data_IF_001117095084
#
_entry.id   IF_001117095084
#
_cell.length_a   1.000
_cell.length_b   1.000
_cell.length_c   1.000
_cell.angle_alpha   90.00
_cell.angle_beta   90.00
_cell.angle_gamma   90.00
#
_symmetry.space_group_name_H-M   'P 1'
#
loop_
_entity.id
_entity.type
_entity.pdbx_description
1 polymer ?
#
# COMPACT_ATOMS: atom_id res chain seq x y z
N UNK A 1 43.63 33.39 -83.13
CA UNK A 1 43.86 32.18 -84.17
C UNK A 1 42.72 30.74 -83.69
N UNK A 2 42.13 30.49 -85.28
CA UNK A 2 40.79 29.99 -85.14
C UNK A 2 41.54 28.47 -85.26
N UNK A 3 40.74 27.10 -84.49
CA UNK A 3 40.99 25.64 -84.86
C UNK A 3 40.03 25.22 -84.62
N UNK A 4 39.17 25.38 -85.70
CA UNK A 4 38.45 24.13 -86.05
C UNK A 4 37.93 22.76 -85.04
N UNK A 5 37.54 22.37 -83.97
CA UNK A 5 37.28 21.10 -82.90
C UNK A 5 36.11 20.80 -83.94
N UNK A 6 36.27 19.55 -84.62
CA UNK A 6 35.16 19.08 -85.14
C UNK A 6 34.41 18.03 -83.51
N UNK A 7 33.30 18.26 -83.52
CA UNK A 7 32.24 17.47 -82.66
C UNK A 7 31.90 16.22 -83.01
N UNK A 8 32.97 15.06 -83.00
CA UNK A 8 32.81 13.69 -83.21
C UNK A 8 31.06 13.93 -82.92
N UNK A 9 30.01 13.37 -83.13
CA UNK A 9 29.11 12.95 -82.73
C UNK A 9 29.38 11.36 -83.29
N UNK A 10 29.48 10.57 -81.56
CA UNK A 10 29.37 9.49 -81.83
C UNK A 10 28.37 8.60 -81.82
N UNK A 11 27.77 8.86 -82.67
CA UNK A 11 26.43 7.55 -82.85
C UNK A 11 26.95 6.24 -83.09
N UNK A 12 26.73 5.38 -81.87
CA UNK A 12 27.10 4.04 -81.72
C UNK A 12 25.95 3.22 -81.97
N UNK A 13 26.79 3.07 -84.26
CA UNK A 13 25.48 2.03 -84.35
C UNK A 13 26.28 0.26 -83.93
N UNK A 14 25.33 -0.31 -82.97
CA UNK A 14 25.28 -1.38 -82.97
C UNK A 14 24.75 -2.45 -83.81
N UNK A 15 25.25 -2.56 -84.64
CA UNK A 15 24.82 -4.10 -85.66
C UNK A 15 24.46 -5.37 -85.49
N UNK A 16 23.29 -5.57 -85.14
CA UNK A 16 23.24 -7.18 -84.69
C UNK A 16 22.54 -8.05 -86.23
N UNK A 17 24.08 -8.46 -86.55
CA UNK A 17 23.93 -9.51 -87.47
C UNK A 17 23.33 -10.37 -87.07
N UNK A 18 22.22 -11.00 -86.96
CA UNK A 18 21.46 -12.47 -86.77
C UNK A 18 21.37 -13.27 -88.03
N UNK A 19 21.90 -13.95 -88.43
CA UNK A 19 22.14 -15.10 -89.63
C UNK A 19 20.82 -15.84 -89.26
N UNK A 20 20.13 -15.75 -90.01
CA UNK A 20 18.49 -16.60 -89.95
C UNK A 20 18.21 -16.86 -91.53
N UNK A 21 18.57 -18.22 -91.49
CA UNK A 21 18.33 -18.89 -92.98
C UNK A 21 17.20 -19.08 -93.12
N UNK A 22 16.30 -18.50 -93.99
CA UNK A 22 15.12 -18.92 -94.86
C UNK A 22 14.28 -17.66 -95.19
N UNK A 23 14.09 -17.44 -96.57
CA UNK A 23 13.34 -16.69 -97.16
C UNK A 23 13.40 -15.38 -96.71
N UNK A 24 14.21 -14.25 -98.02
CA UNK A 24 13.98 -13.29 -98.35
C UNK A 24 12.71 -12.00 -97.93
N UNK A 25 13.48 -11.53 -96.75
CA UNK A 25 13.88 -9.90 -96.75
C UNK A 25 14.83 -9.52 -95.40
N UNK A 26 15.94 -9.36 -95.76
CA UNK A 26 17.04 -9.03 -94.68
C UNK A 26 16.67 -7.47 -94.26
N UNK A 27 15.89 -7.05 -93.85
CA UNK A 27 15.61 -5.68 -93.45
C UNK A 27 16.41 -5.48 -91.84
N UNK A 28 16.86 -5.37 -92.09
CA UNK A 28 18.04 -4.80 -90.79
C UNK A 28 17.15 -3.30 -90.04
N UNK A 29 16.90 -3.77 -89.00
CA UNK A 29 16.64 -2.60 -88.25
C UNK A 29 17.66 -1.70 -87.67
N UNK A 30 17.19 -0.42 -87.92
CA UNK A 30 18.67 0.51 -87.03
C UNK A 30 18.29 0.73 -85.97
N UNK A 31 18.52 0.72 -84.76
CA UNK A 31 18.15 0.77 -83.32
C UNK A 31 18.55 2.58 -82.81
N UNK A 32 18.26 3.51 -83.49
CA UNK A 32 18.72 4.80 -82.88
C UNK A 32 18.42 5.37 -81.83
N UNK A 33 19.70 5.19 -81.01
CA UNK A 33 19.50 5.92 -79.55
C UNK A 33 20.36 7.32 -79.76
N UNK A 34 20.05 8.46 -79.41
CA UNK A 34 20.37 9.10 -79.46
C UNK A 34 21.38 9.69 -77.60
N UNK A 35 22.43 8.93 -77.68
CA UNK A 35 23.39 8.76 -76.38
C UNK A 35 23.90 9.92 -75.90
N UNK A 36 24.00 11.23 -76.24
CA UNK A 36 24.29 12.44 -75.85
C UNK A 36 23.21 13.04 -75.38
N UNK A 37 21.95 12.73 -76.05
CA UNK A 37 20.95 13.85 -75.43
C UNK A 37 20.45 13.30 -73.75
N UNK A 38 20.70 11.51 -73.95
CA UNK A 38 20.21 10.68 -72.86
C UNK A 38 21.35 11.19 -72.09
N UNK A 39 22.53 11.20 -72.26
CA UNK A 39 23.43 11.44 -70.85
C UNK A 39 23.34 12.85 -70.32
N UNK A 40 23.07 13.91 -71.19
CA UNK A 40 22.76 15.10 -70.38
C UNK A 40 21.48 15.24 -70.04
N UNK A 41 20.48 14.29 -69.91
CA UNK A 41 19.50 14.23 -69.42
C UNK A 41 19.52 13.77 -68.06
N UNK A 42 20.67 12.70 -68.18
CA UNK A 42 20.94 11.97 -66.56
C UNK A 42 21.96 12.76 -66.14
N UNK A 43 22.63 13.41 -66.32
CA UNK A 43 23.25 14.45 -65.79
C UNK A 43 22.27 15.70 -65.24
N UNK A 44 21.61 16.23 -65.83
CA UNK A 44 20.26 17.05 -65.70
C UNK A 44 19.39 16.78 -64.22
N UNK A 45 19.06 15.39 -64.69
CA UNK A 45 18.71 14.42 -63.33
C UNK A 45 19.37 14.44 -62.11
N UNK A 46 20.75 14.18 -62.52
CA UNK A 46 21.57 14.30 -61.16
C UNK A 46 22.18 15.70 -60.49
N UNK A 47 22.32 16.46 -60.94
CA UNK A 47 22.40 17.87 -60.67
C UNK A 47 20.76 18.13 -59.45
N UNK A 48 19.78 18.18 -60.28
CA UNK A 48 18.41 17.90 -59.70
C UNK A 48 18.42 17.72 -58.33
N UNK A 49 18.54 16.14 -58.33
CA UNK A 49 19.00 15.36 -57.16
C UNK A 49 19.66 16.08 -55.97
N UNK A 50 20.89 16.39 -56.80
CA UNK A 50 22.00 16.85 -55.46
C UNK A 50 21.57 18.37 -55.00
N UNK A 51 20.67 19.10 -55.41
CA UNK A 51 20.39 20.27 -55.20
C UNK A 51 19.20 20.05 -53.98
N UNK A 52 18.19 18.79 -54.62
CA UNK A 52 17.19 18.70 -53.32
C UNK A 52 17.83 17.79 -52.40
N UNK A 53 18.94 17.27 -52.42
CA UNK A 53 19.70 16.52 -51.39
C UNK A 53 20.31 17.40 -50.19
N UNK A 54 20.75 18.30 -50.61
CA UNK A 54 21.56 19.68 -50.19
C UNK A 54 20.31 20.71 -49.69
N UNK A 55 19.29 20.89 -50.08
CA UNK A 55 18.51 21.52 -49.57
C UNK A 55 17.09 20.63 -48.44
N UNK A 56 17.34 19.76 -47.88
CA UNK A 56 16.97 18.65 -47.61
C UNK A 56 17.74 18.47 -46.09
N UNK A 57 19.64 18.30 -46.40
CA UNK A 57 20.66 18.47 -45.44
C UNK A 57 20.44 19.72 -44.58
N UNK A 58 19.87 20.93 -45.57
CA UNK A 58 20.07 22.22 -44.93
C UNK A 58 18.56 22.21 -43.78
N UNK A 59 17.66 21.93 -44.47
CA UNK A 59 16.30 21.92 -43.55
C UNK A 59 16.23 20.63 -42.23
N UNK A 60 17.35 19.67 -42.08
CA UNK A 60 17.24 18.75 -40.92
C UNK A 60 18.61 19.50 -40.54
N UNK A 61 19.43 20.11 -40.84
CA UNK A 61 20.38 20.86 -39.91
C UNK A 61 19.83 22.03 -38.82
N UNK A 62 18.79 22.29 -39.78
CA UNK A 62 17.90 23.51 -38.73
C UNK A 62 16.74 23.32 -37.57
N UNK A 63 16.13 21.93 -38.31
CA UNK A 63 15.67 21.43 -37.27
C UNK A 63 16.24 21.19 -35.98
N UNK A 64 17.49 20.24 -36.23
CA UNK A 64 18.29 19.62 -34.92
C UNK A 64 18.50 21.31 -34.35
N UNK A 65 19.11 22.12 -34.77
CA UNK A 65 19.36 22.96 -34.02
C UNK A 65 17.73 23.74 -33.03
N UNK A 66 16.70 23.58 -33.62
CA UNK A 66 15.64 24.31 -33.12
C UNK A 66 15.30 23.59 -31.92
N UNK A 67 15.49 22.01 -32.08
CA UNK A 67 15.35 20.88 -31.29
C UNK A 67 16.46 21.45 -29.97
N UNK A 68 17.41 21.40 -30.43
CA UNK A 68 18.47 21.61 -29.19
C UNK A 68 18.31 23.12 -28.42
N UNK A 69 17.65 24.04 -29.09
CA UNK A 69 17.75 24.93 -28.53
C UNK A 69 16.58 25.32 -27.77
N UNK A 70 15.53 24.39 -28.03
CA UNK A 70 14.54 24.20 -26.89
C UNK A 70 14.78 23.21 -25.76
N UNK A 71 15.71 22.48 -25.71
CA UNK A 71 15.77 21.67 -24.62
C UNK A 71 17.09 22.17 -23.72
N UNK A 72 18.18 23.42 -24.44
CA UNK A 72 18.46 23.78 -23.29
C UNK A 72 17.41 25.36 -22.68
N UNK A 73 16.94 25.53 -23.36
CA UNK A 73 15.73 26.42 -22.65
C UNK A 73 14.82 25.72 -21.66
N UNK A 74 14.48 24.59 -21.90
CA UNK A 74 13.57 23.91 -21.02
C UNK A 74 14.44 23.23 -19.85
N UNK A 75 15.93 22.80 -19.82
CA UNK A 75 16.72 22.87 -19.32
C UNK A 75 17.15 23.70 -17.91
N UNK A 76 17.34 24.85 -18.36
CA UNK A 76 17.36 26.26 -17.52
C UNK A 76 15.87 26.33 -16.64
N UNK A 77 14.62 26.22 -17.42
CA UNK A 77 13.42 26.26 -16.74
C UNK A 77 13.55 24.96 -15.42
N UNK A 78 14.16 23.96 -15.83
CA UNK A 78 13.90 23.37 -14.89
C UNK A 78 14.96 23.10 -14.02
N UNK A 79 16.03 23.47 -14.11
CA UNK A 79 17.23 24.15 -13.30
C UNK A 79 16.53 25.14 -12.21
N UNK A 80 16.03 26.42 -12.80
CA UNK A 80 15.24 27.64 -12.00
C UNK A 80 14.36 26.87 -11.12
N UNK A 81 13.56 25.89 -11.82
CA UNK A 81 12.17 25.35 -10.88
C UNK A 81 12.82 24.50 -9.50
N UNK A 82 13.95 23.79 -9.61
CA UNK A 82 14.78 22.58 -8.86
C UNK A 82 15.24 23.49 -7.60
N UNK A 83 15.51 24.87 -8.22
CA UNK A 83 16.71 25.69 -6.94
C UNK A 83 15.22 26.33 -5.95
N UNK A 84 13.89 26.28 -6.90
CA UNK A 84 12.94 27.20 -5.74
C UNK A 84 12.76 25.71 -4.97
N UNK A 85 12.40 24.73 -5.85
CA UNK A 85 11.81 23.26 -4.61
C UNK A 85 12.97 23.43 -3.14
N UNK A 86 14.38 23.08 -3.43
CA UNK A 86 15.16 23.42 -2.56
C UNK A 86 14.58 24.10 -1.75
N UNK A 87 14.48 25.16 -1.99
CA UNK A 87 14.53 26.38 -1.02
C UNK A 87 13.35 26.10 -0.35
N UNK A 88 11.88 25.95 -0.88
CA UNK A 88 10.72 25.27 -0.18
C UNK A 88 10.86 23.94 0.96
N UNK A 89 11.57 23.19 0.00
CA UNK A 89 12.22 22.03 1.37
C UNK A 89 13.05 22.26 2.77
N UNK A 90 13.55 23.47 2.13
CA UNK A 90 14.73 24.02 3.68
C UNK A 90 13.35 24.26 4.56
N UNK A 91 12.64 25.14 3.94
CA UNK A 91 11.16 26.20 4.88
C UNK A 91 10.37 25.17 5.47
N UNK A 92 10.16 23.88 4.62
CA UNK A 92 9.66 22.57 5.31
C UNK A 92 10.00 21.85 6.29
N UNK A 93 11.79 21.88 6.63
CA UNK A 93 11.98 21.18 6.97
C UNK A 93 12.21 21.97 8.25
N UNK A 94 12.41 23.32 8.43
CA UNK A 94 12.50 24.30 9.67
C UNK A 94 11.59 24.03 10.49
N UNK A 95 10.08 24.14 9.46
CA UNK A 95 8.20 24.13 10.00
C UNK A 95 8.60 23.00 10.66
N UNK A 96 8.98 21.48 10.34
CA UNK A 96 8.70 20.56 11.15
C UNK A 96 9.62 20.61 12.23
N UNK A 97 10.63 21.13 12.62
CA UNK A 97 11.83 21.25 13.89
C UNK A 97 10.97 21.69 14.41
N UNK A 98 10.21 23.40 14.10
CA UNK A 98 9.18 23.79 15.29
C UNK A 98 8.26 23.23 15.37
N UNK A 99 7.40 22.06 15.09
CA UNK A 99 6.46 21.65 14.93
C UNK A 99 6.71 20.32 16.27
N UNK A 100 7.89 19.98 16.27
CA UNK A 100 8.66 19.14 16.90
C UNK A 100 9.04 19.73 18.63
N UNK A 101 9.62 21.09 18.42
CA UNK A 101 9.94 21.71 19.42
C UNK A 101 8.46 22.07 20.41
N UNK A 102 7.46 22.42 19.40
CA UNK A 102 6.24 22.64 20.14
C UNK A 102 5.36 21.46 20.86
N UNK A 103 5.94 20.41 20.13
CA UNK A 103 5.10 19.30 20.82
C UNK A 103 5.39 18.73 21.95
N UNK A 104 6.59 18.52 22.07
CA UNK A 104 7.74 18.29 23.68
C UNK A 104 7.76 19.36 24.38
N UNK A 105 7.25 20.92 24.07
CA UNK A 105 6.49 21.80 24.97
C UNK A 105 5.28 21.39 25.34
N UNK A 106 4.91 21.33 24.67
CA UNK A 106 3.00 20.80 24.84
C UNK A 106 2.96 19.71 26.26
N UNK A 107 3.94 18.47 25.51
CA UNK A 107 4.03 17.72 26.57
C UNK A 107 4.27 17.65 28.06
N UNK A 108 5.83 18.46 28.16
CA UNK A 108 5.64 19.07 29.04
C UNK A 108 4.90 19.50 30.24
N UNK A 109 4.40 20.56 29.24
CA UNK A 109 3.40 21.55 30.19
C UNK A 109 2.17 20.68 30.82
N UNK A 110 1.77 19.51 29.91
CA UNK A 110 0.40 18.88 29.96
C UNK A 110 1.22 17.76 31.51
N UNK A 111 2.56 17.27 31.74
CA UNK A 111 2.87 16.63 32.55
C UNK A 111 3.04 17.95 34.12
N UNK A 112 3.62 18.69 34.08
CA UNK A 112 3.30 19.65 34.68
C UNK A 112 1.93 19.90 35.12
N UNK A 113 0.96 19.89 34.81
CA UNK A 113 -0.58 19.97 34.89
C UNK A 113 -1.30 18.81 35.95
N UNK A 114 -0.80 17.64 35.05
CA UNK A 114 -1.31 16.47 35.91
C UNK A 114 -0.78 16.03 37.61
N UNK A 115 0.47 16.80 37.36
CA UNK A 115 1.51 17.26 38.50
C UNK A 115 1.05 17.78 39.90
N UNK A 116 0.30 18.96 39.25
CA UNK A 116 -0.66 19.70 40.07
C UNK A 116 -2.14 19.26 40.29
N UNK A 117 -2.84 18.53 39.53
CA UNK A 117 -3.98 17.88 39.48
C UNK A 117 -3.63 16.84 40.89
N UNK A 118 -2.88 15.98 41.00
CA UNK A 118 -2.59 15.12 41.69
C UNK A 118 -2.24 15.64 43.26
N UNK A 119 -1.42 16.92 43.35
CA UNK A 119 -1.07 17.09 44.36
C UNK A 119 -2.53 18.21 45.11
N UNK A 120 -3.55 18.57 44.05
CA UNK A 120 -5.04 19.48 44.43
C UNK A 120 -5.53 17.68 44.73
N UNK A 121 -5.84 16.79 44.74
CA UNK A 121 -6.41 15.37 44.89
C UNK A 121 -6.20 14.83 46.49
N UNK A 122 -4.44 15.15 46.62
CA UNK A 122 -4.02 14.44 47.72
C UNK A 122 -4.10 15.90 48.74
N UNK A 123 -4.42 17.00 48.80
CA UNK A 123 -5.24 18.00 49.52
C UNK A 123 -5.96 18.12 49.58
N UNK A 124 -7.20 17.75 48.71
CA UNK A 124 -8.61 17.58 48.78
C UNK A 124 -9.31 16.14 49.90
N UNK A 125 -7.70 15.08 49.88
CA UNK A 125 -7.99 14.12 50.77
C UNK A 125 -8.34 14.20 52.12
N UNK A 126 -6.54 15.19 52.52
CA UNK A 126 -6.77 15.24 53.75
C UNK A 126 -7.77 16.21 54.08
N UNK A 127 -8.34 17.34 53.52
CA UNK A 127 -9.40 17.64 54.02
C UNK A 127 -10.56 16.74 53.94
N UNK A 128 -11.06 15.98 53.55
CA UNK A 128 -12.01 15.07 53.63
C UNK A 128 -11.54 14.36 54.83
N UNK A 129 -10.43 14.05 54.98
CA UNK A 129 -9.95 13.09 56.09
C UNK A 129 -9.99 14.03 57.49
N UNK A 130 -9.86 15.42 57.47
CA UNK A 130 -9.81 15.99 59.00
C UNK A 130 -11.28 16.78 58.94
N UNK A 131 -12.44 16.61 58.18
CA UNK A 131 -13.92 17.17 58.17
C UNK A 131 -14.26 15.78 58.44
N UNK A 132 -14.33 14.73 58.18
CA UNK A 132 -14.75 13.51 58.79
C UNK A 132 -13.95 13.49 60.49
N UNK A 133 -13.40 13.46 60.82
CA UNK A 133 -12.59 13.57 62.03
C UNK A 133 -13.29 14.69 62.81
N UNK A 134 -13.76 15.87 62.22
CA UNK A 134 -14.45 16.73 63.34
C UNK A 134 -15.67 15.85 63.56
N UNK A 135 -16.48 15.49 62.17
CA UNK A 135 -18.17 14.96 62.82
C UNK A 135 -18.05 13.97 63.54
N UNK A 136 -16.91 13.02 63.80
CA UNK A 136 -17.28 11.97 64.79
C UNK A 136 -16.81 12.48 66.02
N UNK A 137 -16.22 13.75 66.22
CA UNK A 137 -15.96 14.84 67.47
C UNK A 137 -16.82 15.16 68.21
N UNK A 138 -17.26 15.75 67.05
CA UNK A 138 -19.02 16.70 67.13
C UNK A 138 -20.36 15.46 67.80
N UNK A 139 -20.27 14.12 67.02
CA UNK A 139 -21.46 12.79 67.80
C UNK A 139 -20.99 12.42 69.14
N UNK A 140 -19.47 12.31 69.50
CA UNK A 140 -19.33 12.14 70.72
C UNK A 140 -19.03 13.44 71.51
N UNK A 141 -19.62 14.47 71.48
CA UNK A 141 -20.04 15.46 72.29
C UNK A 141 -21.65 15.25 72.83
N UNK A 142 -22.24 14.37 72.44
CA UNK A 142 -23.84 14.94 72.10
C UNK A 142 -24.65 14.01 73.09
N UNK A 143 -24.02 13.37 73.69
CA UNK A 143 -25.58 12.46 74.78
C UNK A 143 -24.63 12.64 76.48
N UNK A 144 -25.59 13.49 77.06
CA UNK A 144 -25.82 13.91 78.05
C UNK A 144 -26.95 14.10 78.84
N UNK A 145 -27.64 12.86 78.20
CA UNK A 145 -29.30 13.00 79.57
C UNK A 145 -29.62 11.45 79.68
N UNK A 146 -30.17 11.25 80.68
CA UNK A 146 -30.51 10.06 81.37
C UNK A 146 -31.74 8.99 80.95
N UNK A 147 -32.14 7.98 81.40
CA UNK A 147 -32.77 7.01 80.65
C UNK A 147 -34.26 6.62 81.50
N UNK A 148 -35.01 6.35 81.12
CA UNK A 148 -36.29 5.42 81.00
C UNK A 148 -36.70 4.23 80.46
N UNK A 149 -36.78 3.41 81.31
CA UNK A 149 -37.63 2.40 80.60
C UNK A 149 -38.17 1.55 79.71
N UNK A 150 -37.94 -0.38 79.91
CA UNK A 150 -37.94 -1.55 79.07
C UNK A 150 -39.60 -1.15 79.10
N UNK A 151 -39.93 -2.68 78.62
CA UNK A 151 -39.92 -3.68 78.32
C UNK A 151 -40.34 -4.09 76.84
N UNK A 152 -39.41 -5.56 76.27
CA UNK A 152 -39.65 -6.89 76.51
C UNK A 152 -40.35 -7.60 75.32
N UNK A 153 -39.64 -8.41 74.58
CA UNK A 153 -39.86 -9.43 73.74
C UNK A 153 -39.29 -10.56 73.13
N UNK A 154 -38.32 -11.47 72.77
CA UNK A 154 -38.16 -12.23 72.74
C UNK A 154 -38.20 -13.03 71.18
N UNK A 155 -38.11 -13.80 70.33
CA UNK A 155 -36.51 -14.53 70.16
C UNK A 155 -36.39 -14.49 68.96
N UNK A 156 -34.97 -14.76 68.23
CA UNK A 156 -34.00 -15.11 67.11
C UNK A 156 -34.86 -15.93 66.21
N UNK A 157 -34.30 -15.77 64.85
CA UNK A 157 -34.24 -16.37 63.88
C UNK A 157 -33.54 -16.64 63.36
N UNK A 158 -32.21 -17.04 62.73
CA UNK A 158 -31.08 -17.59 62.11
C UNK A 158 -32.00 -17.54 60.40
N UNK A 159 -31.68 -16.31 59.68
CA UNK A 159 -30.97 -17.36 58.47
C UNK A 159 -29.21 -17.60 58.05
N UNK A 160 -28.96 -18.70 57.70
CA UNK A 160 -28.27 -19.00 57.13
C UNK A 160 -27.57 -18.04 55.93
N UNK A 161 -26.88 -17.05 55.85
CA UNK A 161 -26.44 -17.29 53.99
C UNK A 161 -25.74 -18.00 53.44
N UNK A 162 -26.59 -18.48 52.67
CA UNK A 162 -26.13 -19.09 51.85
C UNK A 162 -24.82 -18.49 50.57
N UNK A 163 -24.02 -18.91 50.61
CA UNK A 163 -22.99 -18.98 49.49
C UNK A 163 -23.44 -19.32 48.71
N UNK A 164 -23.53 -17.86 47.22
CA UNK A 164 -23.69 -18.97 46.38
C UNK A 164 -22.41 -19.23 45.39
N UNK A 165 -22.90 -20.68 45.29
CA UNK A 165 -22.10 -21.41 44.42
C UNK A 165 -21.41 -21.07 42.69
N UNK A 166 -20.49 -20.93 42.93
CA UNK A 166 -19.77 -20.63 41.46
C UNK A 166 -20.58 -21.15 40.00
N UNK A 167 -21.41 -20.75 39.29
CA UNK A 167 -22.07 -21.42 38.37
C UNK A 167 -20.56 -22.27 37.52
N UNK A 168 -20.56 -23.48 37.41
CA UNK A 168 -20.04 -24.53 36.62
C UNK A 168 -19.56 -23.81 35.20
N UNK A 169 -18.57 -23.91 34.85
CA UNK A 169 -17.91 -23.18 33.40
C UNK A 169 -18.23 -24.01 31.97
N UNK A 170 -19.51 -23.20 31.38
CA UNK A 170 -19.80 -23.67 30.20
C UNK A 170 -18.52 -23.87 29.02
N UNK A 171 -18.59 -24.81 28.70
CA UNK A 171 -17.72 -25.21 27.24
C UNK A 171 -17.70 -23.68 26.50
N UNK A 172 -16.02 -23.91 26.25
CA UNK A 172 -15.14 -23.12 24.97
C UNK A 172 -16.12 -22.23 24.41
N UNK A 173 -15.87 -20.74 23.58
CA UNK A 173 -16.46 -20.08 22.91
C UNK A 173 -17.16 -20.91 21.79
N UNK A 174 -18.64 -21.31 21.64
CA UNK A 174 -18.82 -21.87 20.37
C UNK A 174 -18.72 -20.81 19.57
N UNK A 175 -18.20 -20.90 18.48
CA UNK A 175 -18.05 -20.19 17.36
C UNK A 175 -19.74 -19.88 16.83
N UNK A 176 -20.32 -18.83 16.67
CA UNK A 176 -21.31 -18.19 16.08
C UNK A 176 -21.01 -18.37 14.69
N UNK A 177 -21.03 -19.33 13.73
CA UNK A 177 -21.47 -19.29 12.50
C UNK A 177 -22.49 -19.22 12.32
N UNK A 178 -23.05 -18.17 11.71
CA UNK A 178 -24.56 -17.67 11.59
C UNK A 178 -24.80 -19.26 10.18
N UNK A 179 -26.16 -19.42 10.35
CA UNK A 179 -26.62 -20.21 9.51
C UNK A 179 -26.74 -19.93 7.84
N UNK A 180 -26.14 -18.24 7.48
CA UNK A 180 -25.40 -17.88 6.34
C UNK A 180 -24.28 -17.52 6.51
N UNK A 181 -23.59 -19.35 5.95
CA UNK A 181 -21.55 -18.43 6.37
C UNK A 181 -20.99 -16.92 5.88
N UNK A 182 -20.28 -16.80 6.53
CA UNK A 182 -19.26 -15.75 6.78
C UNK A 182 -19.96 -14.19 5.78
N UNK A 183 -20.26 -13.04 6.34
CA UNK A 183 -20.33 -12.14 5.25
C UNK A 183 -19.16 -11.91 4.31
N UNK A 184 -17.96 -11.94 4.82
CA UNK A 184 -16.59 -12.14 4.38
C UNK A 184 -16.20 -12.67 3.25
N UNK A 185 -16.96 -14.33 3.11
CA UNK A 185 -16.53 -15.08 2.09
C UNK A 185 -17.88 -15.22 1.18
N UNK A 186 -19.37 -13.98 1.48
CA UNK A 186 -20.17 -14.12 0.44
C UNK A 186 -19.57 -13.33 -0.24
N UNK A 187 -18.87 -11.96 0.22
CA UNK A 187 -18.65 -10.92 -0.40
C UNK A 187 -17.08 -11.03 -1.61
N UNK A 188 -16.82 -12.24 -1.21
CA UNK A 188 -15.51 -12.76 -2.25
C UNK A 188 -15.98 -13.33 -3.00
N UNK A 189 -16.99 -14.22 -3.03
CA UNK A 189 -17.73 -15.06 -3.90
C UNK A 189 -18.24 -14.11 -5.20
N UNK A 190 -19.40 -12.91 -4.56
CA UNK A 190 -19.54 -12.44 -5.50
C UNK A 190 -18.55 -11.51 -6.31
N UNK A 191 -17.30 -11.22 -5.79
CA UNK A 191 -15.93 -10.50 -6.01
C UNK A 191 -15.41 -11.58 -7.16
N UNK A 192 -15.61 -12.41 -7.11
CA UNK A 192 -14.86 -13.61 -8.19
C UNK A 192 -15.78 -14.04 -9.61
N UNK A 193 -16.98 -13.68 -9.38
CA UNK A 193 -17.86 -13.72 -10.09
C UNK A 193 -17.61 -12.82 -11.40
N UNK A 194 -17.55 -11.53 -10.68
CA UNK A 194 -17.39 -10.11 -11.23
C UNK A 194 -16.02 -9.48 -11.84
N UNK A 195 -15.09 -10.83 -11.37
CA UNK A 195 -13.91 -10.54 -11.62
C UNK A 195 -13.24 -10.08 -13.12
N UNK A 196 -12.49 -8.55 -13.21
CA UNK A 196 -12.56 -8.84 -14.89
C UNK A 196 -11.00 -9.31 -14.95
N UNK A 197 -10.91 -9.77 -16.47
CA UNK A 197 -9.62 -10.44 -16.85
C UNK A 197 -8.70 -9.70 -16.57
N UNK A 198 -8.05 -10.13 -15.64
CA UNK A 198 -7.05 -9.41 -15.30
C UNK A 198 -5.87 -9.92 -16.11
N UNK A 199 -5.12 -8.54 -16.70
CA UNK A 199 -3.80 -9.02 -17.57
C UNK A 199 -2.75 -9.16 -16.96
N UNK A 200 -2.09 -10.48 -16.98
CA UNK A 200 -1.32 -11.00 -16.21
C UNK A 200 0.05 -10.04 -15.73
N UNK A 201 -0.37 -8.66 -15.29
CA UNK A 201 1.01 -7.49 -15.01
C UNK A 201 0.46 -7.40 -13.22
N UNK A 202 0.78 -8.36 -12.15
CA UNK A 202 1.17 -8.15 -11.29
C UNK A 202 0.16 -8.10 -9.78
N UNK A 203 0.60 -9.23 -9.09
CA UNK A 203 -0.40 -10.06 -8.34
C UNK A 203 -0.56 -8.82 -6.69
N UNK A 204 -0.64 -7.46 -6.77
CA UNK A 204 -0.67 -6.57 -6.09
C UNK A 204 -1.79 -5.51 -6.11
N UNK A 205 -2.71 -5.69 -7.14
CA UNK A 205 -3.82 -5.40 -7.58
C UNK A 205 -4.77 -4.34 -6.15
N UNK A 206 -4.58 -5.21 -5.08
CA UNK A 206 -5.58 -4.96 -3.67
C UNK A 206 -4.71 -3.52 -3.06
N UNK A 207 -3.42 -3.27 -3.33
CA UNK A 207 -2.39 -3.01 -2.45
C UNK A 207 -3.11 -1.55 -2.43
N UNK A 208 -2.71 -0.59 -1.35
CA UNK A 208 -3.11 0.52 -0.58
C UNK A 208 -2.32 1.12 0.22
N UNK A 209 -1.71 2.70 -0.43
CA UNK A 209 -0.74 3.41 0.55
C UNK A 209 -1.46 4.03 1.22
N UNK A 210 -1.97 4.48 2.25
CA UNK A 210 -2.87 5.45 3.35
C UNK A 210 -1.77 6.49 3.34
N UNK A 211 -2.54 7.63 3.39
CA UNK A 211 -1.62 9.06 4.02
C UNK A 211 -2.30 10.29 3.93
N UNK A 212 -1.43 11.12 3.83
CA UNK A 212 -1.99 12.57 3.90
C UNK A 212 -1.37 13.21 2.42
N UNK A 213 -2.93 13.40 1.66
CA UNK A 213 -2.90 14.63 0.55
C UNK A 213 -2.23 15.81 0.77
N UNK A 214 -1.31 16.67 0.22
CA UNK A 214 -1.21 17.96 0.21
C UNK A 214 -1.79 18.49 -1.25
N UNK A 215 -2.11 19.72 -1.37
CA UNK A 215 -2.35 20.30 -2.92
C UNK A 215 -1.11 19.96 -3.77
N UNK A 216 0.23 19.63 -3.25
CA UNK A 216 1.66 19.38 -4.04
C UNK A 216 2.08 18.03 -3.92
N UNK A 217 2.14 17.34 -2.79
CA UNK A 217 2.71 16.29 -2.03
C UNK A 217 1.30 15.05 -1.84
N UNK A 218 1.73 13.78 -1.39
CA UNK A 218 1.30 12.93 -0.85
C UNK A 218 2.65 12.42 0.28
N UNK A 219 2.22 11.98 1.54
CA UNK A 219 3.21 11.66 2.55
C UNK A 219 2.30 10.12 2.47
N UNK A 220 3.54 9.22 2.18
CA UNK A 220 2.96 7.80 2.89
C UNK A 220 2.49 7.96 4.31
N UNK A 221 2.09 7.00 5.02
CA UNK A 221 1.68 7.00 6.40
C UNK A 221 1.53 5.49 6.29
N UNK A 222 0.54 4.63 6.10
CA UNK A 222 0.31 3.18 5.94
C UNK A 222 0.00 2.78 4.99
N UNK A 223 0.59 1.46 4.89
CA UNK A 223 0.16 0.40 4.22
C UNK A 223 -0.91 -0.20 4.50
N UNK A 224 -1.87 -0.99 3.53
CA UNK A 224 -3.56 -1.90 3.71
C UNK A 224 -3.51 -2.35 2.51
N UNK A 225 -4.60 -2.77 2.40
CA UNK A 225 -5.19 -3.62 1.47
C UNK A 225 -7.24 -3.06 1.10
N UNK A 226 -6.99 -3.25 0.02
CA UNK A 226 -8.33 -2.86 -0.62
C UNK A 226 -8.99 -4.49 -0.60
N UNK A 227 -10.57 -4.16 0.39
CA UNK A 227 -11.15 -5.37 1.02
C UNK A 227 -12.57 -4.91 0.62
N UNK A 228 -12.92 -3.67 -0.31
CA UNK A 228 -14.65 -4.28 -0.54
C UNK A 228 -14.65 -2.44 -1.23
N UNK A 229 -15.35 -2.19 -2.63
CA UNK A 229 -15.34 -1.19 -2.60
C UNK A 229 -14.85 1.03 -2.38
N UNK A 230 -15.75 0.59 -0.83
CA UNK A 230 -15.04 1.71 -0.14
C UNK A 230 -14.57 1.77 1.00
N UNK A 231 -13.47 0.31 1.22
CA UNK A 231 -12.88 -0.49 2.19
C UNK A 231 -11.78 -0.39 2.35
N UNK A 232 -10.82 0.18 3.01
CA UNK A 232 -9.37 -0.41 2.84
C UNK A 232 -9.09 -0.74 4.31
N UNK A 233 -8.20 -1.98 4.69
CA UNK A 233 -7.87 -2.61 6.06
C UNK A 233 -6.53 -2.62 5.83
N UNK A 234 -6.16 -1.78 7.62
CA UNK A 234 -4.57 -1.73 8.12
C UNK A 234 -4.84 -1.79 9.39
N UNK A 235 -3.45 -1.48 10.00
CA UNK A 235 -3.54 -1.49 11.00
C UNK A 235 -4.13 -0.31 12.07
N UNK A 236 -4.91 -0.37 13.15
CA UNK A 236 -5.14 0.61 13.88
C UNK A 236 -4.44 1.23 14.78
N UNK A 237 -3.32 0.47 15.04
CA UNK A 237 -1.67 1.57 15.28
C UNK A 237 -1.25 2.72 14.63
N UNK A 238 -0.86 2.05 12.91
CA UNK A 238 -0.88 3.25 12.45
C UNK A 238 -2.01 3.96 11.72
N UNK A 239 -3.09 3.80 11.82
CA UNK A 239 -4.65 4.58 11.55
C UNK A 239 -4.48 5.69 12.63
N UNK A 240 -3.81 5.47 13.80
CA UNK A 240 -4.20 5.89 15.08
C UNK A 240 -3.28 7.15 15.07
N UNK A 241 -1.80 6.94 14.44
CA UNK A 241 -1.08 8.06 14.61
C UNK A 241 -1.17 8.94 13.92
N UNK A 242 -2.05 9.05 13.19
CA UNK A 242 -1.89 10.10 11.67
C UNK A 242 -3.35 10.61 11.40
N UNK A 243 -3.36 11.64 11.07
CA UNK A 243 -4.79 12.31 9.83
C UNK A 243 -4.91 12.21 8.77
N UNK A 244 -4.93 10.63 8.43
CA UNK A 244 -5.11 10.17 6.91
C UNK A 244 -6.28 10.90 6.41
N UNK A 245 -6.19 11.32 5.38
CA UNK A 245 -7.27 11.93 4.51
C UNK A 245 -7.53 11.35 3.06
N UNK A 246 -6.60 10.97 2.82
CA UNK A 246 -6.06 9.97 1.25
C UNK A 246 -5.78 8.70 1.41
N UNK A 247 -6.27 7.60 0.18
CA UNK A 247 -5.04 6.37 0.09
C UNK A 247 -4.93 6.55 -1.76
N UNK A 248 -4.01 6.04 -2.34
CA UNK A 248 -3.19 5.84 -3.50
C UNK A 248 -3.39 4.30 -3.72
N UNK A 249 -4.24 3.61 -4.46
CA UNK A 249 -4.69 2.40 -4.79
C UNK A 249 -4.25 2.02 -5.93
N UNK A 250 -3.85 0.74 -6.05
CA UNK A 250 -3.49 -0.32 -7.09
C UNK A 250 -1.91 -0.34 -7.20
N UNK A 251 -1.10 -1.23 -8.26
CA UNK A 251 -0.18 -1.30 -8.43
C UNK A 251 0.70 0.58 -8.59
N UNK A 252 -0.10 0.91 -9.66
CA UNK A 252 1.05 2.03 -10.62
C UNK A 252 0.40 3.11 -9.45
N UNK A 253 -0.62 2.99 -8.02
CA UNK A 253 -1.05 3.99 -7.21
C UNK A 253 -1.74 5.40 -8.46
N UNK A 254 -2.33 5.07 -9.04
CA UNK A 254 -3.15 5.68 -10.31
C UNK A 254 -4.54 6.12 -9.64
N UNK A 255 -5.47 5.19 -9.29
CA UNK A 255 -6.40 5.61 -8.34
C UNK A 255 -6.51 6.05 -6.78
N UNK A 256 -6.66 7.22 -6.94
CA UNK A 256 -6.96 7.57 -5.18
C UNK A 256 -8.24 8.11 -5.01
N UNK A 257 -8.32 7.88 -3.76
CA UNK A 257 -9.47 8.17 -3.07
C UNK A 257 -9.22 9.08 -1.88
N UNK A 258 -10.21 9.84 -1.71
CA UNK A 258 -10.45 10.92 -0.28
C UNK A 258 -11.18 9.94 0.56
N UNK A 259 -10.57 9.89 2.10
CA UNK A 259 -11.00 9.38 3.53
C UNK A 259 -12.34 10.15 3.67
N UNK A 260 -13.24 9.54 4.37
CA UNK A 260 -14.67 9.76 4.72
C UNK A 260 -14.31 9.50 6.28
N UNK A 261 -14.11 8.19 6.69
CA UNK A 261 -13.78 7.82 7.97
C UNK A 261 -13.14 6.85 8.16
N UNK A 262 -12.04 7.13 9.28
CA UNK A 262 -11.40 5.70 10.20
C UNK A 262 -11.89 5.23 10.92
N UNK A 263 -12.52 3.59 10.97
CA UNK A 263 -13.00 3.07 11.90
C UNK A 263 -11.40 2.12 12.90
N UNK A 264 -11.54 2.80 13.81
CA UNK A 264 -10.57 2.14 15.07
C UNK A 264 -11.18 0.99 15.43
N UNK A 265 -10.52 -0.28 16.01
CA UNK A 265 -11.14 -1.55 16.36
C UNK A 265 -11.32 -0.60 17.87
N UNK A 266 -13.08 -1.27 18.14
CA UNK A 266 -13.00 -0.86 19.79
C UNK A 266 -11.92 -1.35 21.15
N UNK A 267 -11.80 -2.73 20.76
CA UNK A 267 -10.54 -2.51 21.75
C UNK A 267 -9.27 -2.19 21.52
N UNK A 268 -8.79 -1.37 20.48
CA UNK A 268 -7.91 -0.98 20.26
C UNK A 268 -7.84 0.45 21.43
N UNK A 269 -6.20 0.65 22.18
CA UNK A 269 -6.05 1.61 22.21
C UNK A 269 -4.62 1.99 22.52
N UNK A 270 -4.28 3.51 22.07
CA UNK A 270 -3.19 4.04 21.54
C UNK A 270 -2.06 3.86 23.00
N UNK A 271 -2.44 3.64 24.12
CA UNK A 271 -1.79 3.66 24.88
C UNK A 271 -1.39 2.05 25.95
N UNK A 272 -1.63 1.04 25.33
CA UNK A 272 -1.48 0.17 25.85
C UNK A 272 -0.16 -0.77 24.45
N UNK A 273 0.63 -0.99 25.79
CA UNK A 273 1.75 -1.42 24.17
C UNK A 273 1.71 -2.92 23.43
N UNK A 274 0.31 -3.58 23.77
CA UNK A 274 0.56 -4.74 23.16
C UNK A 274 -0.85 -4.79 22.25
N UNK A 275 -1.05 -4.37 21.70
CA UNK A 275 -2.87 -3.97 21.19
C UNK A 275 -2.42 -3.78 19.58
N UNK A 276 -2.17 -5.20 19.06
CA UNK A 276 -2.31 -5.55 17.78
C UNK A 276 -3.84 -5.64 17.27
N UNK A 277 -4.32 -4.98 16.66
CA UNK A 277 -5.87 -4.73 15.98
C UNK A 277 -5.99 -3.96 14.66
N UNK A 278 -6.91 -4.42 13.88
CA UNK A 278 -7.24 -4.43 12.30
C UNK A 278 -7.74 -3.03 12.68
N UNK A 279 -7.68 -2.33 11.57
CA UNK A 279 -8.29 -0.92 11.87
C UNK A 279 -8.97 -0.73 9.74
N UNK A 280 -10.14 0.19 9.69
CA UNK A 280 -10.12 0.49 8.35
C UNK A 280 -10.50 1.57 8.14
N UNK A 281 -10.00 1.99 6.67
CA UNK A 281 -10.29 3.30 6.32
C UNK A 281 -11.85 3.00 4.96
N UNK A 282 -12.10 3.96 5.63
CA UNK A 282 -13.70 4.15 4.74
C UNK A 282 -13.84 5.52 3.96
N UNK A 283 -13.58 4.98 2.36
CA UNK A 283 -13.49 6.10 1.47
C UNK A 283 -14.89 6.80 1.12
N UNK A 284 -14.55 8.47 0.83
CA UNK A 284 -15.84 9.31 0.30
C UNK A 284 -17.00 8.27 -0.63
N UNK A 285 -15.93 7.66 -1.67
CA UNK A 285 -16.45 7.50 -3.27
C UNK A 285 -16.69 6.03 -3.28
N UNK A 286 -17.30 5.56 -4.14
CA UNK A 286 -17.00 4.15 -4.30
C UNK A 286 -15.77 3.94 -5.60
N UNK A 287 -15.01 2.88 -5.24
CA UNK A 287 -13.90 2.50 -6.40
C UNK A 287 -14.41 1.73 -7.45
N UNK A 288 -14.36 2.78 -9.12
CA UNK A 288 -14.56 1.28 -10.28
C UNK A 288 -13.29 0.25 -9.90
N UNK A 289 -13.98 -0.91 -10.07
CA UNK A 289 -13.01 -2.05 -10.38
C UNK A 289 -11.77 -2.20 -11.36
N UNK A 290 -11.14 -2.73 -11.77
CA UNK A 290 -9.91 -2.50 -13.10
C UNK A 290 -8.99 -3.87 -13.20
N UNK A 291 -8.55 -3.86 -14.35
CA UNK A 291 -7.60 -4.85 -14.07
C UNK A 291 -6.75 -4.90 -12.96
N UNK A 292 -6.17 -3.20 -12.78
CA UNK A 292 -5.42 -2.77 -11.87
C UNK A 292 -5.52 -2.43 -10.35
N UNK A 293 -6.89 -2.88 -9.64
CA UNK A 293 -7.48 -2.12 -8.80
C UNK A 293 -8.39 -3.23 -8.26
N UNK A 294 -8.50 -4.46 -7.51
CA UNK A 294 -10.21 -5.10 -7.41
C UNK A 294 -9.53 -5.36 -5.41
N UNK A 295 -10.33 -5.97 -4.94
CA UNK A 295 -10.03 -5.89 -3.46
C UNK A 295 -9.64 -7.27 -3.07
N UNK A 296 -8.94 -7.87 -1.88
CA UNK A 296 -8.47 -8.96 -2.29
C UNK A 296 -9.62 -9.98 -0.93
N UNK A 297 -9.55 -11.19 -0.96
CA UNK A 297 -10.33 -11.69 -0.47
C UNK A 297 -9.84 -11.90 1.43
N UNK A 298 -10.57 -12.09 2.09
CA UNK A 298 -10.41 -12.06 3.67
C UNK A 298 -10.21 -13.88 4.06
N UNK A 299 -8.87 -13.81 5.14
CA UNK A 299 -9.08 -15.28 5.46
C UNK A 299 -10.48 -15.63 5.98
N UNK A 300 -11.35 -16.51 5.93
CA UNK A 300 -12.31 -16.83 7.20
C UNK A 300 -12.20 -18.22 7.77
N UNK A 301 -10.88 -18.52 7.40
CA UNK A 301 -10.66 -19.84 8.50
C UNK A 301 -9.93 -19.53 9.77
N UNK A 302 -10.05 -20.01 10.87
CA UNK A 302 -8.79 -20.39 12.28
C UNK A 302 -7.88 -20.51 11.92
N UNK A 303 -7.99 -21.54 10.66
CA UNK A 303 -6.37 -22.52 10.60
C UNK A 303 -5.69 -21.72 9.28
N UNK A 304 -4.66 -21.53 9.42
CA UNK A 304 -3.97 -21.78 8.24
C UNK A 304 -3.51 -23.05 7.42
N UNK A 305 -3.54 -23.13 6.31
CA UNK A 305 -2.83 -24.46 5.81
C UNK A 305 -1.15 -24.37 6.46
N UNK A 306 -0.65 -25.60 6.32
CA UNK A 306 1.00 -25.56 6.56
C UNK A 306 1.66 -26.59 5.02
N UNK A 307 0.54 -26.91 4.52
CA UNK A 307 1.24 -28.02 3.69
C UNK A 307 1.18 -26.80 2.31
N UNK A 308 2.24 -26.60 1.46
CA UNK A 308 1.93 -26.09 0.08
C UNK A 308 1.47 -24.78 0.38
N UNK A 309 1.90 -23.71 1.38
CA UNK A 309 1.75 -22.73 1.81
C UNK A 309 2.63 -21.64 1.86
N UNK A 310 2.06 -20.53 1.64
CA UNK A 310 3.60 -19.65 1.18
C UNK A 310 2.83 -18.14 1.71
N UNK A 311 3.59 -17.55 2.35
CA UNK A 311 2.91 -16.26 2.73
C UNK A 311 3.98 -15.12 1.53
N UNK A 312 3.75 -14.04 1.28
CA UNK A 312 4.54 -12.96 0.42
C UNK A 312 3.88 -11.44 0.93
N UNK A 313 4.45 -11.01 1.14
CA UNK A 313 4.37 -8.93 1.39
C UNK A 313 4.73 -8.30 0.28
N UNK A 314 3.97 -7.31 0.07
CA UNK A 314 5.08 -6.16 -0.77
C UNK A 314 4.70 -4.87 -0.02
N UNK A 315 5.17 -4.38 -0.16
CA UNK A 315 5.98 -2.91 0.31
C UNK A 315 6.39 -1.92 -0.86
N UNK A 316 6.38 -0.53 -0.17
CA UNK A 316 6.68 0.30 -0.97
C UNK A 316 7.99 0.81 -0.48
N UNK A 317 9.06 1.06 -1.28
CA UNK A 317 10.85 1.02 -0.71
C UNK A 317 10.59 2.92 -0.23
N UNK A 318 11.79 3.24 -0.09
CA UNK A 318 11.98 4.76 0.34
C UNK A 318 11.73 5.56 -0.95
N UNK A 319 11.96 4.91 -2.09
CA UNK A 319 11.73 5.70 -3.51
C UNK A 319 10.34 5.53 -3.80
N UNK A 320 9.20 5.21 -3.13
CA UNK A 320 7.84 4.96 -3.69
C UNK A 320 7.41 4.16 -4.56
N UNK A 321 8.40 3.25 -4.73
CA UNK A 321 8.23 2.02 -5.68
C UNK A 321 7.77 1.22 -4.95
N UNK A 322 6.63 -0.04 -5.56
CA UNK A 322 6.43 -1.01 -5.07
C UNK A 322 7.37 -2.28 -5.03
N UNK A 323 7.87 -2.10 -4.05
CA UNK A 323 8.50 -3.95 -4.02
C UNK A 323 7.98 -5.01 -3.40
N UNK A 324 7.31 -5.71 -4.80
CA UNK A 324 6.06 -6.63 -4.61
C UNK A 324 6.93 -8.04 -4.84
N UNK A 325 6.21 -8.89 -4.01
CA UNK A 325 7.02 -9.90 -4.18
C UNK A 325 8.64 -10.56 -3.74
N UNK A 326 8.92 -9.86 -3.14
CA UNK A 326 10.68 -10.43 -2.97
C UNK A 326 10.50 -11.08 -1.72
N UNK A 327 10.37 -11.46 -1.05
CA UNK A 327 10.31 -12.51 -0.24
C UNK A 327 9.12 -13.34 0.21
N UNK A 328 8.86 -14.62 -0.81
CA UNK A 328 8.24 -15.55 -0.63
C UNK A 328 8.62 -16.79 0.17
N UNK A 329 7.97 -16.81 1.60
CA UNK A 329 8.16 -17.81 2.46
C UNK A 329 7.39 -18.66 2.38
N UNK A 330 7.97 -19.89 2.67
CA UNK A 330 7.04 -21.59 2.89
C UNK A 330 6.71 -21.45 4.21
N UNK A 331 5.48 -21.37 4.71
CA UNK A 331 5.21 -21.81 5.92
C UNK A 331 5.15 -23.31 6.45
N UNK A 332 5.87 -23.20 7.86
CA UNK A 332 6.31 -24.53 8.70
C UNK A 332 5.51 -24.72 10.03
N UNK A 333 5.94 -26.14 10.23
CA UNK A 333 5.05 -25.84 11.42
C UNK A 333 5.78 -25.37 12.87
N UNK A 334 4.45 -24.66 13.52
CA UNK A 334 5.42 -23.88 14.53
C UNK A 334 6.25 -24.17 15.68
N UNK A 335 6.36 -25.56 15.80
CA UNK A 335 7.21 -26.45 16.97
C UNK A 335 8.67 -26.04 16.21
N UNK A 336 9.34 -25.75 15.30
CA UNK A 336 10.57 -25.23 14.18
C UNK A 336 11.14 -23.79 15.12
N UNK A 337 9.52 -22.50 15.04
CA UNK A 337 10.40 -21.65 15.74
C UNK A 337 10.16 -21.67 17.17
N UNK A 338 9.85 -22.62 17.72
CA UNK A 338 9.36 -22.61 19.50
C UNK A 338 11.06 -23.10 20.36
N UNK A 339 11.29 -21.91 21.33
CA UNK A 339 12.45 -22.17 22.46
C UNK A 339 11.39 -23.26 23.45
N UNK A 340 12.28 -23.39 24.33
CA UNK A 340 11.17 -24.23 25.87
C UNK A 340 10.74 -22.80 26.43
N UNK A 341 9.59 -22.63 26.68
CA UNK A 341 8.90 -22.12 27.24
C UNK A 341 7.65 -21.34 26.54
N UNK A 342 7.50 -21.44 25.44
CA UNK A 342 6.51 -20.94 24.42
C UNK A 342 5.59 -21.25 24.26
N UNK A 343 4.23 -20.63 24.48
CA UNK A 343 2.99 -21.62 24.62
C UNK A 343 1.82 -21.15 23.15
N UNK A 344 1.42 -22.11 22.75
CA UNK A 344 0.70 -21.77 21.30
C UNK A 344 0.11 -20.79 21.75
N UNK A 345 0.63 -19.70 20.84
CA UNK A 345 0.00 -18.04 20.42
C UNK A 345 -0.25 -18.66 18.53
N UNK A 346 -2.03 -18.12 19.19
CA UNK A 346 -2.55 -18.29 17.19
C UNK A 346 -2.23 -17.17 16.82
N UNK A 347 -1.83 -16.23 16.88
CA UNK A 347 -1.24 -15.12 16.07
C UNK A 347 0.10 -15.42 15.70
N UNK A 348 1.02 -16.50 15.58
CA UNK A 348 2.27 -16.74 15.75
C UNK A 348 2.17 -17.72 14.41
N UNK A 349 3.01 -17.18 13.06
CA UNK A 349 3.89 -18.00 12.16
C UNK A 349 5.02 -18.17 11.78
N UNK A 350 5.46 -19.48 12.03
CA UNK A 350 6.49 -19.64 11.38
C UNK A 350 7.07 -19.83 9.78
N UNK A 351 8.25 -19.45 9.16
CA UNK A 351 8.78 -19.60 8.05
C UNK A 351 10.02 -20.15 7.74
N UNK A 352 10.49 -20.94 6.60
CA UNK A 352 11.81 -20.99 6.15
C UNK A 352 12.16 -20.15 6.02
N UNK A 353 13.62 -19.61 6.03
CA UNK A 353 14.51 -18.46 5.73
C UNK A 353 14.94 -19.19 4.44
N UNK A 354 15.11 -18.27 3.19
CA UNK A 354 15.02 -18.40 1.91
C UNK A 354 17.05 -18.31 2.30
N UNK A 355 17.75 -18.57 1.67
CA UNK A 355 19.35 -18.19 1.89
C UNK A 355 19.80 -16.91 1.18
N UNK A 356 18.71 -15.93 0.42
CA UNK A 356 19.27 -15.03 -0.29
C UNK A 356 18.32 -13.40 0.23
N UNK A 357 17.41 -14.15 1.25
CA UNK A 357 16.38 -12.83 1.41
C UNK A 357 17.24 -12.32 2.94
N UNK A 358 18.12 -11.24 3.22
CA UNK A 358 18.49 -10.77 4.11
C UNK A 358 17.09 -9.63 4.37
N UNK A 359 16.12 -9.97 5.52
CA UNK A 359 14.73 -9.67 6.26
C UNK A 359 15.11 -8.42 6.70
N UNK A 360 15.65 -7.40 6.78
CA UNK A 360 15.69 -6.02 7.31
C UNK A 360 14.36 -5.54 7.92
N UNK A 361 13.97 -6.08 8.42
CA UNK A 361 12.48 -6.10 8.76
C UNK A 361 11.75 -5.03 9.81
N UNK A 362 12.57 -3.81 9.90
CA UNK A 362 12.52 -2.85 10.75
C UNK A 362 11.67 -1.54 10.22
N UNK A 363 11.45 -1.87 8.89
CA UNK A 363 10.40 -0.45 9.02
C UNK A 363 8.97 -0.14 8.90
N UNK A 364 8.48 -0.27 10.25
CA UNK A 364 7.34 0.05 10.78
C UNK A 364 6.07 -0.22 10.69
N UNK A 365 5.38 -1.21 8.90
CA UNK A 365 4.41 -1.68 8.79
C UNK A 365 5.09 -2.66 7.69
N UNK A 366 4.37 -3.68 7.89
CA UNK A 366 4.80 -4.63 6.76
C UNK A 366 3.95 -5.08 5.63
N UNK A 367 2.48 -4.21 6.29
CA UNK A 367 1.19 -4.32 5.53
C UNK A 367 0.67 -5.97 4.78
N UNK A 368 0.23 -5.74 4.13
CA UNK A 368 -0.90 -6.67 3.98
C UNK A 368 0.03 -7.81 3.72
N UNK A 369 -0.60 -9.33 4.31
CA UNK A 369 0.43 -10.77 4.43
C UNK A 369 -0.57 -11.34 3.69
N UNK A 370 -0.20 -12.08 2.85
CA UNK A 370 -1.25 -12.89 2.24
C UNK A 370 -1.01 -14.32 1.65
N UNK A 371 -1.99 -15.36 1.40
CA UNK A 371 -1.54 -16.43 1.80
C UNK A 371 -1.66 -17.38 0.57
N UNK A 372 -0.87 -17.41 0.23
CA UNK A 372 -0.79 -18.79 -1.26
C UNK A 372 -0.78 -20.52 -0.80
N UNK A 373 -1.68 -21.23 -1.46
CA UNK A 373 -1.72 -22.63 -0.92
C UNK A 373 -2.05 -23.25 -2.10
N UNK A 374 -0.74 -24.02 -2.68
CA UNK A 374 -1.40 -25.35 -3.80
C UNK A 374 -2.14 -25.95 -3.50
N UNK A 375 -3.26 -26.51 -4.64
CA UNK A 375 -4.86 -27.32 -4.35
C UNK A 375 -5.46 -26.77 -3.98
N UNK A 376 -6.09 -25.28 -3.58
CA UNK A 376 -6.84 -24.30 -3.77
C UNK A 376 -6.38 -23.91 -5.02
N UNK A 377 -7.66 -24.23 -6.61
CA UNK A 377 -8.00 -23.31 -7.32
C UNK A 377 -8.53 -22.00 -6.82
N UNK A 378 -7.39 -21.19 -7.10
CA UNK A 378 -7.59 -19.59 -7.48
C UNK A 378 -7.72 -18.60 -5.90
N UNK A 379 -6.99 -18.70 -4.56
CA UNK A 379 -7.50 -17.69 -3.76
C UNK A 379 -6.54 -17.69 -3.20
N UNK A 380 -5.81 -16.08 -3.34
CA UNK A 380 -4.69 -15.73 -2.48
C UNK A 380 -5.96 -14.85 -1.42
N UNK A 381 -5.28 -14.76 -0.37
CA UNK A 381 -6.26 -14.45 0.75
C UNK A 381 -5.13 -14.28 1.98
N UNK A 382 -5.87 -12.76 2.11
CA UNK A 382 -5.37 -11.98 3.13
C UNK A 382 -5.54 -12.84 4.57
N UNK A 383 -4.34 -13.09 5.04
CA UNK A 383 -4.08 -13.52 6.69
C UNK A 383 -4.03 -12.36 7.50
N UNK A 384 -2.79 -11.42 7.65
CA UNK A 384 -2.86 -10.35 8.00
C UNK A 384 -2.45 -9.26 7.44
N UNK A 385 -2.97 -8.31 8.19
CA UNK A 385 -2.35 -6.38 8.00
C UNK A 385 -1.39 -6.28 8.28
N UNK A 386 -0.49 -6.89 8.87
CA UNK A 386 0.85 -6.79 9.87
C UNK A 386 1.57 -7.56 10.62
N UNK A 387 3.02 -7.88 10.92
CA UNK A 387 3.52 -8.72 11.54
C UNK A 387 4.96 -8.39 12.29
N UNK A 388 4.98 -8.22 13.14
CA UNK A 388 6.60 -7.87 14.02
C UNK A 388 7.06 -9.90 13.89
N UNK A 389 8.26 -9.80 13.10
CA UNK A 389 8.99 -11.05 12.77
C UNK A 389 10.03 -11.26 13.53
N UNK A 390 11.21 -11.76 14.01
CA UNK A 390 12.36 -12.46 15.04
C UNK A 390 13.00 -13.26 14.05
N UNK A 391 14.00 -12.91 13.84
CA UNK A 391 14.83 -14.33 13.05
C UNK A 391 15.18 -14.89 14.71
N UNK A 392 14.63 -16.25 14.18
CA UNK A 392 14.90 -17.39 15.18
C UNK A 392 16.36 -17.87 15.17
N UNK A 393 16.68 -18.71 14.08
CA UNK A 393 18.19 -19.22 13.56
C UNK A 393 18.01 -18.93 12.37
N UNK A 394 19.66 -19.53 11.72
CA UNK A 394 19.82 -19.45 10.53
C UNK A 394 18.84 -20.28 9.48
N UNK A 395 17.98 -20.81 9.95
CA UNK A 395 17.11 -21.56 9.03
C UNK A 395 15.53 -21.22 9.14
N UNK A 396 15.20 -20.49 10.24
CA UNK A 396 13.47 -20.14 10.18
C UNK A 396 13.39 -18.80 10.96
N UNK A 397 12.12 -17.37 10.43
CA UNK A 397 11.46 -16.70 11.26
C UNK A 397 10.05 -16.86 11.76
N UNK A 398 10.11 -16.62 13.11
CA UNK A 398 8.76 -16.56 13.21
C UNK A 398 7.84 -14.76 13.33
N UNK A 399 6.96 -15.01 12.68
CA UNK A 399 5.98 -14.08 12.40
C UNK A 399 4.76 -13.81 13.80
N UNK A 400 4.60 -12.65 14.53
CA UNK A 400 3.52 -12.45 15.27
C UNK A 400 2.79 -11.38 14.49
N UNK A 401 1.73 -11.83 14.13
CA UNK A 401 0.64 -11.39 12.83
C UNK A 401 -0.25 -10.77 13.98
N UNK A 402 -0.84 -9.78 13.10
CA UNK A 402 -1.90 -9.30 13.24
C UNK A 402 -3.26 -9.52 12.59
N UNK A 403 -3.74 -11.15 13.14
CA UNK A 403 -4.96 -11.79 12.41
C UNK A 403 -5.60 -11.37 11.48
N UNK A 404 -6.10 -11.18 10.24
CA UNK A 404 -7.56 -10.83 10.10
C UNK A 404 -8.61 -11.95 10.47
N UNK A 405 -8.81 -12.86 10.71
CA UNK A 405 -9.57 -13.90 11.13
C UNK A 405 -10.29 -13.31 12.52
N UNK A 406 -9.57 -13.53 13.30
CA UNK A 406 -9.65 -12.68 14.86
C UNK A 406 -10.39 -11.24 15.02
N UNK A 407 -10.06 -10.72 13.89
CA UNK A 407 -10.99 -9.33 13.40
C UNK A 407 -12.21 -9.18 12.87
N UNK A 408 -12.54 -10.58 12.38
CA UNK A 408 -13.35 -10.82 11.22
C UNK A 408 -14.88 -9.95 11.59
N UNK A 409 -15.50 -10.58 12.76
CA UNK A 409 -16.59 -10.20 13.44
C UNK A 409 -16.55 -8.31 13.55
N UNK A 410 -15.38 -7.80 13.94
CA UNK A 410 -15.56 -5.75 13.38
C UNK A 410 -15.27 -5.91 11.77
N UNK A 411 -14.76 -6.52 11.60
CA UNK A 411 -14.67 -5.92 9.79
C UNK A 411 -16.27 -5.88 9.10
N UNK A 412 -16.53 -6.88 9.52
CA UNK A 412 -18.04 -7.16 8.77
C UNK A 412 -19.22 -6.54 9.38
N UNK A 413 -19.03 -6.46 10.61
CA UNK A 413 -20.01 -5.26 11.15
C UNK A 413 -19.90 -3.72 10.30
N UNK A 414 -19.01 -3.40 9.82
CA UNK A 414 -19.34 -2.27 9.36
C UNK A 414 -18.77 -1.86 7.82
N UNK A 415 -18.05 -3.43 7.35
CA UNK A 415 -17.99 -3.48 5.68
C UNK A 415 -19.58 -3.45 4.83
N UNK A 416 -20.25 -4.79 5.76
CA UNK A 416 -21.29 -5.25 4.79
C UNK A 416 -22.76 -5.32 5.72
N UNK A 417 -22.55 -5.49 7.00
CA UNK A 417 -23.52 -5.41 8.59
C UNK A 417 -24.86 -3.91 8.12
N UNK A 418 -24.41 -3.28 7.20
CA UNK A 418 -25.11 -1.26 6.87
C UNK A 418 -25.67 -1.36 5.47
N UNK A 419 -25.72 -2.36 4.75
CA UNK A 419 -26.16 -2.19 3.68
C UNK A 419 -27.75 -2.66 3.62
#
# INVERSE_FOLDING_TARGET
>A
MAGRGVWHCYSLLLFLAKCISGFGIEQSFTIYMDVGNDIENVIKWGTTCEAKQTNMESILQRNIWELKESERKLNEKISNSNSKIANLEKRVDSFEQKLILMENTLQSTIWECKKKEEELKNSISKLSSAVNALNSKSESRGHERPPLERPSTVPGNHPSVNLPTLPTSPSGPKTNVPDVGRLAEQACENTKRNKPPILAIENFYYMASIGIKRIYSYRHRCMGALIEKRFVIATSQCLSKVDVNAVRLGYARNVEGNVKKVHLHPKFSRYARDNSYVGLVELENELLYSANLYPICLCTSPTIPLKDAYIYYAYYDETSKLSAGQIRSRIVAYKNCLTLGESHLSNLICTENDNGTTIDMYTASNGPIVLLANGINDKDRLIAVDSKSENRDASYFSHQIISVYDNLDFIENIVWKGE
#
